data_IF_501316090511
#
_entry.id   IF_501316090511
#
_cell.length_a   1.000
_cell.length_b   1.000
_cell.length_c   1.000
_cell.angle_alpha   90.00
_cell.angle_beta   90.00
_cell.angle_gamma   90.00
#
_symmetry.space_group_name_H-M   'P 1'
#
loop_
_entity.id
_entity.type
_entity.pdbx_description
1 polymer ?
#
# COMPACT_ATOMS: atom_id res chain seq x y z
N UNK A 1 15.75 21.41 24.43
CA UNK A 1 15.68 20.60 23.23
C UNK A 1 14.82 21.92 21.87
N UNK A 2 15.27 21.62 20.88
CA UNK A 2 14.93 22.74 19.83
C UNK A 2 13.27 22.02 19.47
N UNK A 3 12.41 23.33 19.78
CA UNK A 3 10.76 23.03 19.43
C UNK A 3 10.48 22.28 17.96
N UNK A 4 11.46 22.94 17.37
CA UNK A 4 10.97 22.29 15.76
C UNK A 4 11.27 20.38 15.73
N UNK A 5 12.25 19.98 16.51
CA UNK A 5 12.37 18.60 16.25
C UNK A 5 11.19 18.00 16.85
N UNK A 6 10.52 18.03 17.82
CA UNK A 6 9.51 17.97 18.85
C UNK A 6 8.25 16.92 17.64
N UNK A 7 7.99 17.55 17.03
CA UNK A 7 7.14 17.24 15.48
C UNK A 7 7.44 15.61 15.23
N UNK A 8 8.77 15.99 14.68
CA UNK A 8 9.13 14.75 14.09
C UNK A 8 9.59 13.28 15.31
N UNK A 9 9.93 13.79 16.33
CA UNK A 9 10.04 12.61 17.64
C UNK A 9 8.71 12.69 17.88
N UNK A 10 7.62 12.98 17.90
CA UNK A 10 6.46 12.55 18.25
C UNK A 10 5.49 11.81 16.96
N UNK A 11 5.89 12.40 15.92
CA UNK A 11 5.54 11.35 14.57
C UNK A 11 6.30 9.85 14.21
N UNK A 12 7.80 9.82 14.74
CA UNK A 12 8.52 8.64 14.67
C UNK A 12 8.33 7.96 15.77
N UNK A 13 8.16 8.56 17.29
CA UNK A 13 7.28 7.61 18.07
C UNK A 13 5.84 6.66 17.88
N UNK A 14 4.98 7.98 17.50
CA UNK A 14 3.99 7.48 16.81
C UNK A 14 3.71 6.75 16.27
N UNK A 15 4.64 6.19 14.98
CA UNK A 15 4.72 5.40 13.44
C UNK A 15 5.45 3.89 13.89
N UNK A 16 6.52 4.27 15.34
CA UNK A 16 6.91 2.84 15.87
C UNK A 16 5.57 2.16 16.45
N UNK A 17 4.89 3.21 17.44
CA UNK A 17 4.09 2.31 17.96
C UNK A 17 2.79 1.96 17.14
N UNK A 18 2.18 2.85 16.33
CA UNK A 18 1.11 2.39 15.22
C UNK A 18 1.86 0.58 14.69
N UNK A 19 2.92 0.34 13.88
CA UNK A 19 3.52 -0.25 13.28
C UNK A 19 3.80 -1.65 13.81
N UNK A 20 4.08 -0.98 15.34
CA UNK A 20 3.88 -2.61 16.40
C UNK A 20 2.82 -3.15 16.36
N UNK A 21 1.65 -2.00 16.90
CA UNK A 21 0.29 -3.11 16.55
C UNK A 21 -0.23 -3.55 15.59
N UNK A 22 0.20 -3.19 14.40
CA UNK A 22 -0.61 -3.21 13.25
C UNK A 22 0.35 -4.90 12.99
N UNK A 23 1.49 -4.43 13.15
CA UNK A 23 2.11 -5.97 12.59
C UNK A 23 1.96 -6.74 13.75
N UNK A 24 1.70 -6.59 15.82
CA UNK A 24 1.11 -7.81 16.13
C UNK A 24 -0.03 -8.02 16.21
N UNK A 25 -0.66 -7.50 15.87
CA UNK A 25 -2.43 -8.02 14.96
C UNK A 25 -2.10 -8.94 13.95
N UNK A 26 -1.15 -8.50 12.67
CA UNK A 26 -1.09 -9.24 11.71
C UNK A 26 -0.02 -10.52 11.75
N UNK A 27 0.66 -10.44 12.86
CA UNK A 27 1.31 -11.50 12.98
C UNK A 27 0.63 -12.47 13.94
N UNK A 28 -0.44 -12.23 14.99
CA UNK A 28 -1.73 -12.54 15.60
C UNK A 28 -2.40 -13.68 14.50
N UNK A 29 -3.16 -12.79 13.26
CA UNK A 29 -3.75 -13.89 12.36
C UNK A 29 -2.77 -14.71 11.73
N UNK A 30 -1.71 -14.00 10.92
CA UNK A 30 -0.59 -15.59 10.48
C UNK A 30 -0.91 -16.31 11.29
N UNK A 31 -0.53 -16.60 12.53
CA UNK A 31 -0.54 -17.33 13.60
C UNK A 31 -2.04 -18.79 13.68
N UNK A 32 -3.28 -18.02 12.96
CA UNK A 32 -4.48 -18.30 13.08
C UNK A 32 -4.42 -18.81 11.83
N UNK A 33 -5.82 -19.94 11.42
CA UNK A 33 -6.01 -20.71 10.59
C UNK A 33 -7.02 -20.59 9.26
N UNK A 34 -6.91 -20.74 8.26
CA UNK A 34 -8.68 -20.48 7.70
C UNK A 34 -8.03 -18.75 6.62
N UNK A 35 -9.46 -18.08 6.81
CA UNK A 35 -9.55 -16.94 6.06
C UNK A 35 -8.56 -15.80 6.94
N UNK A 36 -8.43 -15.57 8.33
CA UNK A 36 -7.47 -14.36 8.95
C UNK A 36 -6.39 -14.83 8.45
N UNK A 37 -5.62 -15.80 8.90
CA UNK A 37 -4.27 -16.46 7.68
C UNK A 37 -3.93 -15.59 6.59
N UNK A 38 -4.99 -15.64 5.42
CA UNK A 38 -4.86 -14.89 4.21
C UNK A 38 -4.78 -13.67 4.12
N UNK A 39 -5.58 -12.69 5.22
CA UNK A 39 -6.00 -11.38 5.46
C UNK A 39 -5.03 -11.12 6.00
N UNK A 40 -3.76 -11.84 6.51
CA UNK A 40 -2.87 -10.92 7.72
C UNK A 40 -2.18 -9.87 7.19
N UNK A 41 -1.53 -10.09 5.65
CA UNK A 41 -0.52 -9.38 4.80
C UNK A 41 -1.50 -7.69 4.71
N UNK A 42 -2.97 -8.36 4.36
CA UNK A 42 -3.60 -7.05 3.41
C UNK A 42 -4.00 -5.98 4.54
N UNK A 43 -4.37 -6.60 5.87
CA UNK A 43 -4.13 -5.58 7.14
C UNK A 43 -3.31 -4.88 6.99
N UNK A 44 -1.66 -5.70 7.34
CA UNK A 44 -0.80 -4.78 7.41
C UNK A 44 -0.85 -4.05 6.31
N UNK A 45 -1.06 -3.97 5.02
CA UNK A 45 -0.90 -3.55 3.66
C UNK A 45 -1.87 -2.84 3.81
N UNK A 46 -3.03 -2.41 4.15
CA UNK A 46 -4.20 -1.29 4.10
C UNK A 46 -3.37 -0.51 5.22
N UNK A 47 -3.36 -1.19 6.67
CA UNK A 47 -2.73 -0.16 7.34
C UNK A 47 -1.64 0.61 7.46
N UNK A 48 -0.31 0.39 6.69
CA UNK A 48 0.55 1.54 6.60
C UNK A 48 0.66 2.17 5.44
N UNK A 49 -0.08 1.89 4.64
CA UNK A 49 -0.26 2.79 3.64
C UNK A 49 -1.63 3.51 4.26
N UNK A 50 -2.54 3.95 4.56
CA UNK A 50 -3.84 4.30 5.08
C UNK A 50 -2.68 5.68 6.38
N UNK A 51 -1.93 4.85 7.03
CA UNK A 51 -0.88 6.03 8.14
C UNK A 51 0.41 6.62 7.58
N UNK A 52 0.45 6.44 5.75
CA UNK A 52 1.16 7.29 5.39
C UNK A 52 0.64 8.45 4.88
N UNK A 53 -0.84 8.65 4.75
CA UNK A 53 -1.48 9.88 4.84
C UNK A 53 -1.65 11.34 5.40
N UNK A 54 -1.58 10.27 6.79
CA UNK A 54 -1.69 11.46 8.31
C UNK A 54 -0.33 11.86 8.55
N UNK A 55 0.70 10.99 7.90
CA UNK A 55 2.20 11.16 8.40
C UNK A 55 2.72 12.56 7.27
N UNK A 56 2.36 12.59 5.93
CA UNK A 56 1.85 13.56 4.65
C UNK A 56 1.70 14.60 5.45
N UNK A 57 -0.12 14.56 5.55
CA UNK A 57 -0.34 16.07 5.77
C UNK A 57 0.40 16.67 7.36
N UNK A 58 0.44 16.11 8.08
CA UNK A 58 1.33 16.64 9.04
C UNK A 58 2.86 17.34 8.74
N UNK A 59 3.80 16.25 8.56
CA UNK A 59 4.87 16.76 8.05
C UNK A 59 5.54 16.76 6.48
N UNK A 60 5.11 17.07 5.72
CA UNK A 60 5.19 16.40 4.28
C UNK A 60 5.97 15.84 3.67
N UNK A 61 6.57 16.12 2.35
CA UNK A 61 7.69 15.13 2.57
C UNK A 61 8.57 14.79 3.47
N UNK A 62 8.96 15.03 4.51
CA UNK A 62 9.85 14.50 5.64
C UNK A 62 9.14 13.63 6.66
N UNK A 63 8.05 13.86 6.50
CA UNK A 63 7.16 13.24 7.20
C UNK A 63 6.69 11.56 6.51
N UNK A 64 6.65 11.36 5.50
CA UNK A 64 6.43 10.34 4.50
C UNK A 64 8.10 9.16 4.71
N UNK A 65 9.22 10.20 4.62
CA UNK A 65 10.24 9.52 4.74
C UNK A 65 10.51 9.33 5.77
N UNK A 66 9.90 9.85 6.88
CA UNK A 66 10.58 8.89 8.73
C UNK A 66 9.45 8.60 8.67
N UNK A 67 8.20 8.48 8.08
CA UNK A 67 7.10 7.04 8.70
C UNK A 67 7.52 5.88 7.85
N UNK A 68 8.08 6.24 6.43
CA UNK A 68 8.26 4.85 5.36
C UNK A 68 9.44 3.99 6.03
N UNK A 69 10.45 5.28 6.75
CA UNK A 69 12.04 4.57 7.53
C UNK A 69 11.11 3.53 8.58
N UNK A 70 10.67 3.70 9.50
CA UNK A 70 10.28 3.11 10.30
C UNK A 70 9.58 1.68 10.47
N UNK A 71 8.54 1.97 9.45
CA UNK A 71 8.15 0.72 8.61
C UNK A 71 8.85 -0.54 7.95
N UNK A 72 10.09 0.52 7.28
CA UNK A 72 10.79 -0.21 6.24
C UNK A 72 11.81 -1.07 6.98
N UNK A 73 12.16 -0.23 8.21
CA UNK A 73 13.43 -0.73 9.49
C UNK A 73 12.19 -2.25 9.89
N UNK A 74 11.31 -2.00 10.54
CA UNK A 74 10.19 -3.40 10.70
C UNK A 74 10.30 -4.57 9.57
N UNK A 75 9.66 -3.84 8.70
CA UNK A 75 9.77 -5.09 7.74
C UNK A 75 11.21 -6.03 7.20
N UNK A 76 12.31 -4.70 7.30
CA UNK A 76 13.82 -5.40 7.07
C UNK A 76 14.54 -5.85 8.06
N UNK A 77 13.66 -5.77 9.69
CA UNK A 77 14.21 -6.69 10.36
C UNK A 77 13.78 -8.13 10.31
N UNK A 78 12.22 -7.86 9.94
CA UNK A 78 11.65 -9.44 9.81
C UNK A 78 11.98 -10.18 8.29
N UNK A 79 12.56 -9.37 7.51
CA UNK A 79 13.44 -9.83 6.45
C UNK A 79 14.05 -11.00 7.06
N UNK A 80 15.63 -9.83 7.40
CA UNK A 80 16.77 -10.29 7.61
C UNK A 80 16.61 -11.70 8.75
N UNK A 81 15.67 -11.33 10.33
CA UNK A 81 15.15 -12.49 11.23
C UNK A 81 14.34 -13.61 10.56
N UNK A 82 13.29 -13.81 9.46
CA UNK A 82 13.27 -14.71 8.63
C UNK A 82 12.12 -15.12 9.42
N UNK A 83 11.54 -16.54 9.42
CA UNK A 83 10.72 -17.39 10.64
C UNK A 83 10.82 -16.98 11.96
N UNK A 84 11.60 -16.60 12.64
CA UNK A 84 11.73 -16.30 13.68
C UNK A 84 10.85 -15.26 14.01
N UNK A 85 11.14 -14.16 13.17
CA UNK A 85 10.12 -12.91 13.20
C UNK A 85 8.32 -12.65 13.28
N UNK A 86 8.15 -12.11 14.04
CA UNK A 86 6.66 -12.33 14.47
C UNK A 86 5.77 -11.62 13.36
N UNK A 87 6.43 -11.19 12.02
CA UNK A 87 5.91 -9.81 11.16
C UNK A 87 6.65 -10.83 9.76
N UNK A 88 7.12 -11.72 9.79
CA UNK A 88 7.46 -12.22 8.70
C UNK A 88 6.62 -13.12 8.13
N UNK A 89 6.12 -14.38 9.02
CA UNK A 89 4.54 -14.72 8.66
C UNK A 89 3.75 -14.62 8.20
N UNK A 90 3.27 -12.79 8.70
CA UNK A 90 2.04 -12.23 8.00
C UNK A 90 2.73 -11.62 6.69
N UNK A 91 3.18 -11.36 6.22
CA UNK A 91 4.33 -10.74 5.03
C UNK A 91 4.49 -12.08 3.86
N UNK A 92 5.13 -13.07 4.48
CA UNK A 92 5.04 -14.45 3.42
C UNK A 92 3.85 -14.90 2.64
N UNK A 93 4.13 -15.38 2.04
CA UNK A 93 3.06 -16.44 1.12
C UNK A 93 3.42 -17.80 1.10
N UNK A 94 2.15 -18.64 1.26
CA UNK A 94 2.18 -19.53 1.59
C UNK A 94 2.78 -20.34 0.93
N UNK A 95 3.89 -21.25 0.79
CA UNK A 95 3.92 -22.48 0.35
C UNK A 95 5.65 -23.01 -0.57
N UNK A 96 6.51 -21.54 -0.28
CA UNK A 96 7.75 -21.91 -1.14
C UNK A 96 8.57 -21.37 -0.08
N UNK A 97 9.88 -22.24 0.18
CA UNK A 97 10.98 -21.92 1.03
C UNK A 97 11.89 -20.85 0.17
N UNK A 98 12.96 -20.55 0.50
CA UNK A 98 13.30 -19.55 -0.18
C UNK A 98 12.94 -18.28 -1.22
N UNK A 99 11.33 -18.52 -1.64
CA UNK A 99 10.76 -17.52 -2.70
C UNK A 99 10.40 -16.80 -1.25
N UNK A 100 9.55 -16.56 0.21
CA UNK A 100 9.20 -16.18 0.65
C UNK A 100 10.20 -14.44 1.23
N UNK A 101 11.28 -15.05 1.04
CA UNK A 101 12.01 -13.66 1.32
C UNK A 101 12.31 -12.44 -0.44
N UNK A 102 11.95 -13.15 -0.84
CA UNK A 102 11.47 -12.21 -2.48
C UNK A 102 10.11 -11.45 -2.84
N UNK A 103 9.00 -12.56 -1.62
CA UNK A 103 8.19 -11.92 -2.10
C UNK A 103 7.53 -10.90 -0.52
N UNK A 104 8.89 -10.59 0.56
CA UNK A 104 8.76 -9.85 0.82
C UNK A 104 9.52 -8.43 0.52
N UNK A 105 10.74 -8.92 -0.14
CA UNK A 105 11.82 -7.88 -0.20
C UNK A 105 11.25 -6.97 -1.46
N UNK A 106 10.43 -7.57 -2.77
CA UNK A 106 10.42 -6.59 -4.11
C UNK A 106 8.83 -6.15 -4.27
N UNK A 107 8.03 -6.03 -3.03
CA UNK A 107 6.66 -5.27 -2.63
C UNK A 107 7.86 -4.79 -1.37
N UNK A 108 8.58 -4.47 -0.87
CA UNK A 108 9.04 -3.49 0.07
C UNK A 108 9.57 -2.24 -0.65
N UNK A 109 10.86 -2.83 -1.77
CA UNK A 109 11.02 -2.07 -2.75
C UNK A 109 10.08 -1.18 -3.27
N UNK A 110 9.10 -1.66 -4.21
CA UNK A 110 8.44 -0.72 -4.96
C UNK A 110 7.87 -0.22 -4.13
N UNK A 111 7.08 -0.18 -2.99
CA UNK A 111 6.50 0.38 -2.12
C UNK A 111 7.38 1.58 -1.43
N UNK A 112 8.37 1.37 -1.55
CA UNK A 112 9.62 2.59 -1.11
C UNK A 112 9.92 3.67 -2.09
N UNK A 113 10.01 3.09 -3.14
CA UNK A 113 10.41 4.12 -4.33
C UNK A 113 8.70 4.82 -5.18
N UNK A 114 7.61 3.84 -4.88
CA UNK A 114 7.11 4.72 -5.51
C UNK A 114 5.93 5.69 -4.45
N UNK A 115 6.16 5.27 -3.26
CA UNK A 115 6.23 6.64 -2.14
C UNK A 115 7.02 7.63 -2.13
N UNK A 116 8.40 7.68 -2.14
CA UNK A 116 9.34 8.34 -2.32
C UNK A 116 8.69 9.02 -3.44
N UNK A 117 8.87 8.99 -4.66
CA UNK A 117 8.62 9.30 -6.01
C UNK A 117 7.85 10.21 -6.12
N UNK A 118 6.07 9.43 -5.68
CA UNK A 118 5.09 10.02 -5.69
C UNK A 118 4.95 11.89 -4.79
N UNK A 119 5.67 11.55 -3.74
CA UNK A 119 5.65 12.38 -2.73
C UNK A 119 6.68 13.53 -3.04
N UNK A 120 7.98 13.18 -3.65
CA UNK A 120 8.64 14.18 -4.22
C UNK A 120 8.34 14.76 -5.87
N UNK A 121 7.72 13.61 -6.52
CA UNK A 121 7.27 14.99 -7.82
C UNK A 121 5.55 15.32 -7.95
N UNK A 122 5.03 15.14 -6.74
CA UNK A 122 3.59 15.20 -6.98
C UNK A 122 3.19 15.92 -5.69
N UNK A 123 3.89 16.46 -4.65
CA UNK A 123 3.69 17.06 -3.26
C UNK A 123 2.68 15.92 -2.30
N UNK A 124 1.44 16.83 -2.42
CA UNK A 124 0.26 16.22 -1.45
C UNK A 124 -0.80 15.04 -2.06
N UNK A 125 -0.43 15.79 -3.46
CA UNK A 125 -1.46 14.63 -4.91
C UNK A 125 -0.56 12.87 -4.03
N UNK A 126 0.17 12.58 -3.70
CA UNK A 126 0.88 11.65 -3.68
C UNK A 126 -0.09 10.40 -2.01
N UNK A 127 -1.07 11.60 -1.86
CA UNK A 127 -1.70 10.96 -0.58
C UNK A 127 -2.86 9.82 -1.63
N UNK A 128 -3.46 10.23 -2.40
CA UNK A 128 -4.14 9.28 -3.48
C UNK A 128 -3.68 8.61 -3.63
N UNK A 129 -2.05 8.28 -3.84
CA UNK A 129 -1.87 7.06 -4.69
C UNK A 129 -1.39 6.40 -3.42
N UNK A 130 -0.98 6.50 -2.10
CA UNK A 130 -1.65 5.68 -1.01
C UNK A 130 -2.82 5.18 -0.34
N UNK A 131 -4.03 6.03 -0.53
CA UNK A 131 -5.16 5.30 -0.33
C UNK A 131 -5.54 4.11 -1.21
N UNK A 132 -5.41 4.97 -2.53
CA UNK A 132 -6.19 3.80 -3.40
C UNK A 132 -4.92 2.54 -3.41
N UNK A 133 -3.28 2.87 -3.11
CA UNK A 133 -3.01 1.54 -3.42
C UNK A 133 -3.10 0.68 -1.72
N UNK A 134 -3.53 1.36 -1.16
CA UNK A 134 -3.74 0.49 0.32
C UNK A 134 -5.26 -0.03 0.34
N UNK A 135 -5.99 0.66 0.29
CA UNK A 135 -7.96 0.24 -0.16
C UNK A 135 -7.82 -0.90 -1.39
N UNK A 136 -7.13 -0.14 -2.50
CA UNK A 136 -8.02 -0.77 -3.51
C UNK A 136 -7.08 -2.23 -3.69
N UNK A 137 -5.59 -2.23 -4.01
CA UNK A 137 -4.79 -3.18 -3.93
C UNK A 137 -5.28 -4.49 -2.82
N UNK A 138 -5.56 -3.61 -1.83
CA UNK A 138 -5.68 -4.44 -0.34
C UNK A 138 -7.34 -5.37 -0.68
N UNK A 139 -8.51 -4.42 -0.77
CA UNK A 139 -9.38 -5.20 -1.00
C UNK A 139 -9.72 -6.34 -2.84
N UNK A 140 -9.02 -5.87 -3.72
CA UNK A 140 -8.66 -6.67 -4.73
C UNK A 140 -8.39 -7.99 -4.83
N UNK A 141 -7.29 -7.85 -4.06
CA UNK A 141 -6.64 -9.25 -4.07
C UNK A 141 -7.27 -10.50 -3.00
N UNK A 142 -8.16 -9.88 -1.66
CA UNK A 142 -9.28 -10.38 -0.84
C UNK A 142 -10.38 -10.86 -1.58
N UNK A 143 -11.10 -9.84 -2.72
CA UNK A 143 -12.28 -10.32 -3.41
C UNK A 143 -11.47 -11.48 -4.79
N UNK A 144 -10.42 -10.97 -5.34
CA UNK A 144 -9.90 -11.66 -6.70
C UNK A 144 -9.63 -12.98 -5.83
N UNK A 145 -9.44 -13.56 -4.73
CA UNK A 145 -9.09 -14.82 -4.16
C UNK A 145 -10.26 -15.28 -3.64
N UNK A 146 -11.38 -14.56 -3.01
CA UNK A 146 -12.26 -15.55 -2.55
C UNK A 146 -13.42 -15.82 -3.49
N UNK A 147 -13.75 -14.96 -4.72
CA UNK A 147 -14.53 -15.01 -5.39
C UNK A 147 -14.08 -14.96 -7.22
N UNK A 148 -12.75 -14.68 -7.41
CA UNK A 148 -12.32 -14.49 -8.54
C UNK A 148 -12.47 -15.64 -9.78
N UNK A 149 -13.42 -15.12 -10.63
CA UNK A 149 -13.87 -16.49 -11.51
C UNK A 149 -13.05 -16.23 -13.10
N UNK A 150 -12.98 -15.25 -13.57
CA UNK A 150 -12.36 -14.61 -14.93
C UNK A 150 -10.84 -14.68 -14.74
N UNK A 151 -10.24 -15.08 -14.95
CA UNK A 151 -8.54 -15.06 -14.84
C UNK A 151 -7.86 -14.45 -16.01
N UNK A 152 -6.90 -13.27 -15.83
CA UNK A 152 -6.37 -13.10 -16.83
C UNK A 152 -4.57 -12.53 -16.52
N UNK A 153 -3.59 -12.46 -17.07
CA UNK A 153 -2.50 -12.59 -16.93
C UNK A 153 -1.85 -10.93 -17.02
N UNK A 154 -0.87 -10.46 -16.01
CA UNK A 154 -0.29 -9.61 -15.56
C UNK A 154 0.76 -9.37 -17.06
N UNK A 155 1.36 -7.79 -16.91
CA UNK A 155 2.40 -8.08 -17.98
C UNK A 155 3.55 -8.95 -17.23
N UNK A 156 4.77 -9.04 -18.35
CA UNK A 156 5.57 -10.49 -17.82
C UNK A 156 6.49 -9.42 -17.22
N UNK A 157 7.46 -9.61 -16.13
CA UNK A 157 8.86 -9.47 -15.66
C UNK A 157 9.63 -10.40 -15.77
N UNK A 158 10.93 -10.99 -16.28
CA UNK A 158 11.85 -11.91 -16.48
C UNK A 158 10.60 -12.89 -16.49
N UNK A 159 10.41 -12.96 -17.36
CA UNK A 159 9.10 -14.54 -18.15
C UNK A 159 7.99 -14.81 -17.08
N UNK A 160 7.86 -14.13 -15.77
CA UNK A 160 6.62 -14.04 -14.24
C UNK A 160 5.62 -13.29 -14.79
N UNK A 161 5.42 -14.01 -14.81
CA UNK A 161 3.13 -13.00 -15.08
C UNK A 161 2.55 -14.06 -13.93
N UNK A 162 1.89 -12.61 -13.43
CA UNK A 162 0.93 -12.72 -11.59
C UNK A 162 -0.66 -13.05 -12.88
N UNK A 163 -1.29 -13.59 -12.27
CA UNK A 163 -2.62 -14.20 -12.55
C UNK A 163 -3.70 -13.36 -11.80
N UNK A 164 -4.34 -12.58 -12.49
CA UNK A 164 -5.19 -11.57 -11.67
C UNK A 164 -6.90 -11.98 -12.18
N UNK A 165 -7.47 -11.53 -11.56
CA UNK A 165 -9.28 -11.72 -11.85
C UNK A 165 -9.87 -10.28 -12.20
N UNK A 166 -10.55 -10.43 -12.95
CA UNK A 166 -11.79 -9.22 -13.29
C UNK A 166 -12.35 -8.78 -12.12
N UNK A 167 -12.79 -10.08 -11.34
CA UNK A 167 -13.71 -9.60 -10.19
C UNK A 167 -13.17 -8.82 -9.07
N UNK A 168 -11.20 -9.34 -9.10
CA UNK A 168 -10.72 -8.40 -7.75
C UNK A 168 -10.36 -7.05 -8.46
N UNK A 169 -9.98 -6.90 -10.03
CA UNK A 169 -10.11 -5.64 -10.50
C UNK A 169 -11.09 -4.91 -10.43
N UNK A 170 -12.14 -5.13 -10.79
CA UNK A 170 -13.24 -4.52 -9.69
C UNK A 170 -13.30 -4.09 -8.78
N UNK A 171 -12.80 -4.97 -7.48
CA UNK A 171 -12.71 -4.87 -6.53
C UNK A 171 -11.60 -3.63 -6.17
N UNK A 172 -10.60 -3.61 -6.79
CA UNK A 172 -8.84 -2.17 -7.09
C UNK A 172 -9.95 -0.84 -7.38
N UNK A 173 -11.19 -0.80 -8.69
CA UNK A 173 -11.37 0.52 -8.84
C UNK A 173 -12.59 0.80 -7.94
N UNK A 174 -13.56 -0.30 -7.46
CA UNK A 174 -14.31 0.42 -5.76
C UNK A 174 -13.93 0.74 -4.68
N UNK A 175 -12.62 -0.12 -4.24
CA UNK A 175 -11.48 0.34 -3.34
C UNK A 175 -10.93 1.47 -3.10
N UNK A 176 -10.01 1.46 -4.59
CA UNK A 176 -9.24 2.69 -5.44
C UNK A 176 -10.55 4.17 -5.39
N UNK A 177 -11.54 4.21 -5.71
CA UNK A 177 -12.28 5.19 -5.69
C UNK A 177 -12.81 5.33 -4.34
N UNK A 178 -12.83 4.74 -3.17
CA UNK A 178 -12.93 5.14 -2.28
C UNK A 178 -11.84 5.87 -1.52
N UNK A 179 -10.67 5.39 -2.00
CA UNK A 179 -9.17 6.09 -1.13
C UNK A 179 -9.18 6.88 -1.70
N UNK A 180 -9.45 7.40 -3.03
CA UNK A 180 -9.01 8.35 -4.30
C UNK A 180 -9.59 10.20 -3.61
N UNK A 181 -11.26 9.14 -3.62
CA UNK A 181 -12.10 10.05 -2.86
C UNK A 181 -11.69 10.54 -1.39
N UNK A 182 -11.16 9.90 -0.62
CA UNK A 182 -11.27 10.09 1.43
C UNK A 182 -9.76 11.13 1.04
N UNK A 183 -8.85 11.27 0.15
CA UNK A 183 -7.52 11.52 -0.54
C UNK A 183 -8.18 13.02 -1.27
N UNK A 184 -9.09 12.85 -1.96
CA UNK A 184 -8.91 14.25 -1.82
C UNK A 184 -10.06 15.32 -1.28
N UNK A 185 -10.81 14.59 -0.42
CA UNK A 185 -11.50 15.72 0.14
C UNK A 185 -10.89 15.53 1.61
N UNK A 186 -9.38 14.85 2.02
CA UNK A 186 -8.61 15.32 3.07
C UNK A 186 -7.70 16.65 2.31
N UNK A 187 -7.50 16.42 1.62
CA UNK A 187 -7.22 17.45 0.35
C UNK A 187 -7.79 19.20 0.08
N UNK A 188 -9.00 19.16 0.80
CA UNK A 188 -10.34 19.89 0.71
C UNK A 188 -11.30 20.72 -0.50
N UNK A 189 -10.87 19.59 -1.45
CA UNK A 189 -11.53 19.44 -2.88
C UNK A 189 -13.54 19.12 -2.30
N UNK A 190 -13.88 19.97 -3.49
CA UNK A 190 -15.58 19.96 -3.33
C UNK A 190 -15.84 19.06 -3.49
N UNK A 191 -16.96 18.40 -2.93
CA UNK A 191 -17.50 16.92 -2.82
C UNK A 191 -17.90 16.34 -4.61
N UNK A 192 -18.05 17.16 -5.74
CA UNK A 192 -18.39 16.59 -6.68
C UNK A 192 -16.75 16.14 -7.73
N UNK A 193 -15.73 16.78 -7.19
CA UNK A 193 -14.43 17.02 -7.87
C UNK A 193 -13.57 15.67 -6.97
N UNK A 194 -13.69 15.24 -5.72
CA UNK A 194 -13.99 14.62 -5.28
C UNK A 194 -14.32 13.07 -5.25
N UNK A 195 -15.82 13.01 -5.90
CA UNK A 195 -16.33 12.36 -6.81
C UNK A 195 -15.80 11.45 -8.40
N UNK A 196 -15.18 12.40 -8.78
CA UNK A 196 -14.77 12.29 -10.43
C UNK A 196 -13.33 11.98 -10.24
N UNK A 197 -12.48 12.51 -9.12
CA UNK A 197 -11.17 12.55 -9.49
C UNK A 197 -10.65 11.14 -8.46
N UNK A 198 -11.80 10.98 -7.52
CA UNK A 198 -12.11 9.59 -7.21
C UNK A 198 -12.24 8.44 -7.94
N UNK A 199 -13.29 8.06 -8.63
CA UNK A 199 -13.15 7.28 -9.78
C UNK A 199 -12.29 7.17 -11.23
N UNK A 200 -11.67 8.64 -11.24
CA UNK A 200 -10.17 8.69 -12.29
C UNK A 200 -9.26 7.66 -11.82
N UNK A 201 -8.75 8.11 -10.41
CA UNK A 201 -7.67 7.80 -9.60
C UNK A 201 -8.32 5.73 -9.16
N UNK A 202 -9.36 5.28 -9.03
CA UNK A 202 -9.83 4.22 -8.73
C UNK A 202 -9.69 3.42 -10.31
N UNK A 203 -10.46 3.86 -10.63
CA UNK A 203 -9.92 3.52 -12.74
C UNK A 203 -8.13 3.04 -12.72
N UNK A 204 -7.56 3.98 -12.93
CA UNK A 204 -5.92 4.28 -13.07
C UNK A 204 -5.56 3.25 -12.26
N UNK A 205 -5.68 3.28 -11.06
CA UNK A 205 -5.27 2.26 -9.89
C UNK A 205 -5.78 0.86 -10.51
N UNK A 206 -6.75 0.42 -10.54
CA UNK A 206 -7.62 -0.85 -11.33
C UNK A 206 -6.16 -1.64 -12.22
N UNK A 207 -6.36 -0.22 -13.43
CA UNK A 207 -5.71 -0.42 -14.33
C UNK A 207 -4.33 -1.06 -14.55
N UNK A 208 -3.73 -0.22 -13.15
CA UNK A 208 -2.17 -0.45 -12.80
C UNK A 208 -1.81 -1.87 -12.42
N UNK A 209 -2.68 -1.48 -11.20
CA UNK A 209 -2.34 -3.17 -10.64
C UNK A 209 -2.25 -4.39 -11.42
N UNK A 210 -3.71 -4.12 -12.60
CA UNK A 210 -3.91 -5.31 -13.28
C UNK A 210 -2.93 -5.50 -14.20
N UNK A 211 -2.19 -4.56 -14.46
CA UNK A 211 -1.19 -4.66 -15.64
C UNK A 211 0.47 -4.93 -14.98
N UNK A 212 0.39 -4.46 -13.75
CA UNK A 212 1.76 -4.61 -13.45
C UNK A 212 2.60 -5.65 -13.13
N UNK A 213 3.92 -5.79 -13.19
CA UNK A 213 4.44 -6.85 -12.81
C UNK A 213 4.73 -7.40 -11.77
N UNK A 214 4.75 -8.60 -11.36
CA UNK A 214 4.62 -9.08 -10.27
C UNK A 214 5.67 -8.83 -9.19
N UNK A 215 5.17 -8.04 -7.87
CA UNK A 215 5.97 -6.99 -7.35
C UNK A 215 6.48 -5.95 -7.27
N UNK A 216 6.20 -5.31 -8.40
CA UNK A 216 5.74 -3.98 -9.14
C UNK A 216 5.19 -3.25 -8.77
N UNK A 217 3.59 -3.84 -8.29
CA UNK A 217 2.30 -2.97 -8.57
C UNK A 217 2.11 -1.95 -7.07
N UNK A 218 2.49 -2.28 -6.19
CA UNK A 218 3.11 -0.96 -5.21
C UNK A 218 3.56 0.20 -5.66
N UNK A 219 4.73 0.31 -6.58
CA UNK A 219 5.16 1.31 -7.26
C UNK A 219 3.60 2.34 -8.37
N UNK A 220 3.26 1.35 -9.05
CA UNK A 220 2.38 1.91 -10.51
C UNK A 220 1.20 2.38 -10.03
N UNK A 221 0.59 1.60 -9.05
CA UNK A 221 -0.68 2.07 -7.94
C UNK A 221 -0.32 3.27 -7.31
N UNK A 222 0.43 3.51 -6.15
CA UNK A 222 0.73 5.14 -5.79
C UNK A 222 1.04 5.74 -6.98
N UNK A 223 2.00 5.63 -8.10
CA UNK A 223 2.35 6.64 -8.62
C UNK A 223 1.49 7.44 -9.38
N UNK A 224 0.82 6.10 -10.44
CA UNK A 224 -0.08 6.83 -11.66
C UNK A 224 -1.43 7.00 -11.40
N UNK A 225 -2.19 6.80 -10.56
CA UNK A 225 -3.67 7.54 -9.25
C UNK A 225 -3.15 8.40 -9.18
N UNK A 226 -1.97 8.81 -8.59
CA UNK A 226 -1.21 10.27 -7.88
C UNK A 226 -0.92 11.35 -9.27
N UNK A 227 -0.26 10.85 -10.23
CA UNK A 227 -0.04 11.46 -11.61
C UNK A 227 -1.69 12.29 -11.84
N UNK A 228 -2.24 11.20 -12.10
CA UNK A 228 -3.60 11.51 -13.28
C UNK A 228 -4.64 12.36 -11.93
N UNK A 229 -4.44 12.40 -10.90
CA UNK A 229 -5.32 13.43 -9.89
C UNK A 229 -4.35 14.44 -10.36
N UNK A 230 -3.33 14.50 -9.98
CA UNK A 230 -2.49 15.62 -10.17
C UNK A 230 -2.79 16.35 -11.35
N UNK A 231 -2.42 16.12 -12.49
CA UNK A 231 -3.04 16.44 -13.95
C UNK A 231 -4.37 16.95 -14.12
N UNK A 232 -5.61 16.41 -13.37
CA UNK A 232 -6.35 16.76 -13.29
C UNK A 232 -7.16 17.80 -12.40
N UNK A 233 -6.21 18.33 -11.45
CA UNK A 233 -7.01 19.52 -9.99
C UNK A 233 -5.60 19.76 -9.48
N UNK A 234 -4.31 19.91 -10.58
CA UNK A 234 -3.13 20.11 -9.73
C UNK A 234 -2.83 21.56 -10.57
#
# INVERSE_FOLDING_TARGET
MNPAILPYLALGAGSLVFSLLLGGLSGRMARGEGPARRLSRKVFHIGIFTGAAPAQLWLGFWGVVLYGSVIGALVGQAYVRGEGAFLFRALARDGEGGAGRRQILAPLVSTIVGGILSVFLLGSFAIVGYLVCGWGDGVGEIVGQRWGRRRYRSLPLNRRRSVRTVEGSLAVLGGGFLGGWAALDLLGYAPLLCVGGGLLAGAVGAVSEGLSPEGTDNLWVQLLPSLASWWLLG
#
